data_IF_850717894117
#
_entry.id   IF_850717894117
#
_cell.length_a   1.000
_cell.length_b   1.000
_cell.length_c   1.000
_cell.angle_alpha   90.00
_cell.angle_beta   90.00
_cell.angle_gamma   90.00
#
_symmetry.space_group_name_H-M   'P 1'
#
loop_
_entity.id
_entity.type
_entity.pdbx_description
1 polymer ?
#
# COMPACT_ATOMS: atom_id res chain seq x y z
N UNK A 1 -20.13 -9.15 4.88
CA UNK A 1 -19.71 -8.10 5.19
C UNK A 1 -19.93 -6.73 4.28
N UNK A 2 -20.78 -5.83 5.06
CA UNK A 2 -21.10 -4.58 3.74
C UNK A 2 -20.19 -3.74 3.07
N UNK A 3 -20.52 -3.33 2.13
CA UNK A 3 -19.27 -2.40 1.50
C UNK A 3 -19.47 -1.36 2.11
N UNK A 4 -18.38 -0.51 2.72
CA UNK A 4 -18.32 0.74 3.38
C UNK A 4 -17.85 1.61 2.19
N UNK A 5 -18.87 2.42 1.54
CA UNK A 5 -18.69 3.51 0.44
C UNK A 5 -17.19 4.46 0.80
N UNK A 6 -17.12 4.67 1.93
CA UNK A 6 -16.00 5.81 2.32
C UNK A 6 -14.40 4.94 2.42
N UNK A 7 -14.66 4.03 2.45
CA UNK A 7 -13.18 2.83 2.84
C UNK A 7 -13.14 2.42 0.91
N UNK A 8 -14.21 2.38 0.11
CA UNK A 8 -13.99 1.98 -1.26
C UNK A 8 -13.26 3.47 -1.70
N UNK A 9 -13.56 4.39 -1.58
CA UNK A 9 -13.42 5.68 -1.88
C UNK A 9 -11.84 6.38 -1.66
N UNK A 10 -11.69 5.81 -0.58
CA UNK A 10 -10.62 6.12 0.36
C UNK A 10 -9.32 5.41 -0.39
N UNK A 11 -9.43 3.97 -0.98
CA UNK A 11 -8.52 3.32 -1.59
C UNK A 11 -8.17 4.17 -3.44
N UNK A 12 -8.63 4.60 -4.02
CA UNK A 12 -8.19 5.46 -5.14
C UNK A 12 -7.79 6.23 -4.32
N UNK A 13 -8.16 7.65 -3.87
CA UNK A 13 -7.63 8.38 -3.12
C UNK A 13 -6.39 8.51 -2.78
N UNK A 14 -6.43 7.86 -2.01
CA UNK A 14 -4.78 7.22 -0.91
C UNK A 14 -3.93 6.95 -1.89
N UNK A 15 -4.31 6.01 -3.25
CA UNK A 15 -3.09 5.81 -4.04
C UNK A 15 -2.88 6.31 -5.06
N UNK A 16 -3.78 7.89 -5.58
CA UNK A 16 -3.92 8.64 -6.32
C UNK A 16 -2.38 9.70 -5.39
N UNK A 17 -3.16 10.39 -4.08
CA UNK A 17 -2.05 10.63 -3.79
C UNK A 17 -0.35 10.10 -2.96
N UNK A 18 -0.64 8.81 -2.85
CA UNK A 18 0.71 8.06 -2.66
C UNK A 18 1.19 8.31 -4.21
N UNK A 19 0.84 8.17 -5.39
CA UNK A 19 1.65 8.68 -6.64
C UNK A 19 2.45 9.53 -6.77
N UNK A 20 1.45 10.75 -6.28
CA UNK A 20 1.59 12.44 -6.37
C UNK A 20 3.13 12.72 -5.68
N UNK A 21 3.17 11.39 -4.30
CA UNK A 21 4.23 12.10 -3.24
C UNK A 21 5.35 11.34 -4.16
N UNK A 22 5.53 10.25 -4.28
CA UNK A 22 6.77 9.75 -5.02
C UNK A 22 7.38 9.80 -5.74
N UNK A 23 6.36 10.73 -6.96
CA UNK A 23 6.85 11.34 -8.46
C UNK A 23 6.68 12.70 -8.10
N UNK A 24 6.77 13.02 -7.16
CA UNK A 24 6.75 15.02 -7.29
C UNK A 24 7.42 15.11 -6.14
N UNK A 25 7.55 14.85 -4.98
CA UNK A 25 7.87 15.09 -3.50
C UNK A 25 9.24 14.48 -3.26
N UNK A 26 10.49 15.07 -2.20
CA UNK A 26 11.54 14.46 -1.36
C UNK A 26 11.16 13.36 -1.00
N UNK A 27 11.50 11.80 -1.60
CA UNK A 27 11.13 10.54 -1.05
C UNK A 27 10.83 10.01 0.16
N UNK A 28 11.82 10.32 1.32
CA UNK A 28 11.68 9.77 2.65
C UNK A 28 10.59 10.38 2.66
N UNK A 29 10.53 11.97 3.08
CA UNK A 29 9.02 12.52 3.78
C UNK A 29 7.97 12.23 3.35
N UNK A 30 7.83 12.04 1.72
CA UNK A 30 6.88 11.11 1.13
C UNK A 30 6.41 9.90 1.83
N UNK A 31 7.67 8.94 1.45
CA UNK A 31 7.56 7.47 2.70
C UNK A 31 6.79 7.55 4.10
N UNK A 32 7.38 8.69 4.54
CA UNK A 32 6.90 8.58 5.73
C UNK A 32 5.42 8.68 6.12
N UNK A 33 5.30 9.96 5.50
CA UNK A 33 3.66 9.91 5.38
C UNK A 33 2.74 9.07 4.85
N UNK A 34 2.92 8.44 3.66
CA UNK A 34 2.35 7.62 3.10
C UNK A 34 1.89 6.42 3.63
N UNK A 35 3.14 5.76 4.32
CA UNK A 35 3.48 4.39 5.22
C UNK A 35 2.41 4.62 6.97
N UNK A 36 2.87 6.04 7.38
CA UNK A 36 2.02 6.25 8.43
C UNK A 36 0.64 6.05 8.32
N UNK A 37 0.08 7.07 7.09
CA UNK A 37 -1.88 7.30 6.95
C UNK A 37 -1.61 5.27 7.04
N UNK A 38 -0.98 4.45 6.11
CA UNK A 38 -1.35 3.02 6.06
C UNK A 38 -1.14 2.00 7.32
N UNK A 39 -0.43 2.71 8.08
CA UNK A 39 -0.10 1.99 9.36
C UNK A 39 -1.21 2.38 10.40
N UNK A 40 -1.58 3.67 10.36
CA UNK A 40 -2.84 3.81 11.26
C UNK A 40 -4.07 2.75 10.39
N UNK A 41 -4.35 3.05 9.00
CA UNK A 41 -5.38 2.35 8.70
C UNK A 41 -4.97 0.88 9.38
N UNK A 42 -4.32 0.12 8.99
CA UNK A 42 -3.49 -1.28 9.62
C UNK A 42 -4.07 -1.48 11.19
N UNK A 43 -4.15 -0.62 12.13
CA UNK A 43 -4.15 -0.67 13.38
C UNK A 43 -5.96 -0.09 13.60
N UNK A 44 -6.13 0.23 12.97
CA UNK A 44 -7.74 0.43 13.07
C UNK A 44 -8.57 -0.39 12.41
N UNK A 45 -8.40 -1.06 11.36
CA UNK A 45 -8.77 -2.96 11.28
C UNK A 45 -8.62 -3.51 12.44
N UNK A 46 -6.92 -3.47 12.52
CA UNK A 46 -6.59 -4.73 13.44
C UNK A 46 -7.71 -4.37 15.03
N UNK A 47 -7.21 -3.45 15.54
CA UNK A 47 -8.23 -2.95 16.62
C UNK A 47 -9.48 -2.30 16.76
N UNK A 48 -10.08 -2.13 15.90
CA UNK A 48 -11.69 -0.99 15.76
C UNK A 48 -12.25 -2.62 14.79
N UNK A 49 -12.12 -2.91 14.20
CA UNK A 49 -12.61 -4.31 13.61
C UNK A 49 -12.41 -5.95 13.79
N UNK A 50 -11.20 -5.73 14.68
CA UNK A 50 -10.59 -6.96 15.17
C UNK A 50 -10.26 -7.83 14.39
N UNK A 51 -9.53 -7.29 13.27
CA UNK A 51 -8.80 -8.37 12.31
C UNK A 51 -7.64 -8.63 12.41
N UNK A 52 -7.32 -9.62 13.37
CA UNK A 52 -5.78 -9.84 13.94
C UNK A 52 -5.06 -10.20 12.69
N UNK A 53 -5.31 -10.75 11.60
CA UNK A 53 -4.76 -11.29 10.35
C UNK A 53 -3.97 -9.89 9.73
N UNK A 54 -4.37 -8.65 9.95
CA UNK A 54 -3.80 -7.40 9.65
C UNK A 54 -2.26 -7.16 10.17
N UNK A 55 -1.62 -7.17 9.57
CA UNK A 55 0.17 -7.55 9.76
C UNK A 55 0.79 -6.36 9.00
N UNK A 56 -0.21 -5.55 8.02
CA UNK A 56 0.66 -4.14 7.58
C UNK A 56 0.75 -3.28 8.49
N UNK A 57 0.28 -3.05 9.72
CA UNK A 57 0.57 -2.21 10.68
C UNK A 57 2.36 -2.13 10.64
N UNK A 58 3.29 -3.51 10.64
CA UNK A 58 4.48 -3.82 11.07
C UNK A 58 5.15 -3.63 10.35
N UNK A 59 4.89 -3.87 8.91
CA UNK A 59 5.73 -3.17 7.46
C UNK A 59 5.42 -1.70 6.80
N UNK A 60 4.38 -1.37 7.21
CA UNK A 60 4.43 -0.12 7.35
C UNK A 60 4.84 1.05 8.76
N UNK A 61 4.67 0.67 9.31
CA UNK A 61 5.14 1.20 10.78
C UNK A 61 7.03 0.86 10.80
N UNK A 62 7.63 0.14 10.62
CA UNK A 62 8.85 -0.02 10.08
C UNK A 62 9.46 1.21 9.17
N UNK A 63 8.62 1.11 7.97
CA UNK A 63 9.21 2.37 6.96
C UNK A 63 8.40 3.27 7.56
N UNK A 64 7.84 3.52 7.70
CA UNK A 64 7.07 4.80 8.61
C UNK A 64 8.51 5.60 9.66
N UNK A 65 8.54 5.06 10.44
CA UNK A 65 10.00 5.15 11.54
C UNK A 65 11.57 5.69 10.51
N UNK A 66 11.66 4.89 9.82
CA UNK A 66 13.18 4.23 8.75
C UNK A 66 12.86 5.86 8.01
N UNK A 67 11.77 5.64 7.67
CA UNK A 67 12.20 7.05 6.33
C UNK A 67 12.12 8.48 7.10
N UNK A 68 11.50 8.20 8.52
CA UNK A 68 11.24 9.56 9.15
C UNK A 68 12.48 10.30 9.75
N UNK A 69 13.27 8.80 10.27
CA UNK A 69 14.57 8.94 10.10
C UNK A 69 15.67 9.36 9.43
N UNK A 70 15.35 9.76 8.09
CA UNK A 70 16.28 9.73 7.11
C UNK A 70 17.26 8.45 6.45
N UNK A 71 16.92 7.13 7.04
CA UNK A 71 17.91 6.21 6.64
C UNK A 71 17.35 5.21 5.59
N UNK A 72 18.25 5.88 4.17
CA UNK A 72 18.12 5.26 3.09
C UNK A 72 17.88 4.03 3.19
N UNK A 73 18.91 2.78 3.36
CA UNK A 73 18.91 1.84 3.19
C UNK A 73 17.99 1.25 4.34
N UNK A 74 17.77 1.68 5.55
CA UNK A 74 16.60 1.10 6.54
C UNK A 74 15.50 1.44 6.04
N UNK A 75 15.24 2.01 5.09
CA UNK A 75 13.69 2.43 4.54
C UNK A 75 13.57 1.56 3.17
N UNK A 76 15.01 0.95 2.64
CA UNK A 76 14.88 0.13 1.33
C UNK A 76 14.50 -1.31 2.07
N UNK A 77 14.95 -1.83 3.26
CA UNK A 77 14.66 -3.00 4.11
C UNK A 77 13.24 -2.79 4.29
N UNK A 78 12.44 -1.65 4.73
CA UNK A 78 11.29 -1.41 4.73
C UNK A 78 10.31 -1.41 4.03
N UNK A 79 10.50 -1.00 2.23
CA UNK A 79 9.73 -0.97 1.30
C UNK A 79 10.11 -2.72 0.97
N UNK A 80 11.18 -3.48 1.06
CA UNK A 80 11.03 -4.77 0.49
C UNK A 80 10.25 -5.58 1.50
N UNK A 81 10.25 -4.99 2.60
CA UNK A 81 8.77 -6.28 3.62
C UNK A 81 7.33 -5.89 3.15
N UNK A 82 7.33 -4.55 3.30
CA UNK A 82 6.41 -3.77 2.47
C UNK A 82 5.76 -4.51 1.00
N UNK A 83 6.18 -4.84 0.20
CA UNK A 83 6.51 -5.56 -0.91
C UNK A 83 6.20 -7.02 -0.90
N UNK A 84 6.67 -7.85 0.20
CA UNK A 84 6.79 -8.88 0.64
C UNK A 84 5.36 -9.15 0.96
N UNK A 85 4.65 -8.20 1.65
CA UNK A 85 3.19 -8.66 1.95
C UNK A 85 2.03 -8.30 1.23
N UNK A 86 2.43 -7.57 -0.26
CA UNK A 86 1.64 -7.96 -1.48
C UNK A 86 1.86 -8.69 -1.85
N UNK A 87 2.95 -9.24 -2.06
CA UNK A 87 3.25 -10.40 -3.34
C UNK A 87 2.68 -11.70 -2.60
N UNK A 88 2.51 -12.19 -1.25
CA UNK A 88 2.13 -13.13 -0.67
C UNK A 88 0.52 -13.28 -1.22
N UNK A 89 -0.47 -12.15 -1.34
CA UNK A 89 -1.76 -12.26 -1.42
C UNK A 89 -1.74 -12.19 -3.41
N UNK A 90 -0.76 -11.43 -3.97
CA UNK A 90 -0.91 -11.62 -5.45
C UNK A 90 -1.37 -12.14 -6.49
N UNK A 91 -0.84 -13.69 -6.08
CA UNK A 91 -1.19 -14.58 -6.62
C UNK A 91 -3.05 -14.88 -7.17
N UNK A 92 -3.59 -14.83 -5.97
CA UNK A 92 -4.93 -14.90 -5.68
C UNK A 92 -5.63 -13.68 -5.93
N UNK A 93 -5.46 -12.60 -6.05
CA UNK A 93 -6.08 -11.16 -6.27
C UNK A 93 -5.65 -11.09 -7.64
N UNK A 94 -4.91 -11.04 -8.07
CA UNK A 94 -4.49 -11.51 -9.74
C UNK A 94 -5.20 -12.73 -10.51
N UNK A 95 -5.44 -13.82 -10.19
CA UNK A 95 -5.40 -14.99 -10.76
C UNK A 95 -7.38 -15.16 -10.46
N UNK A 96 -7.93 -14.87 -10.07
CA UNK A 96 -9.21 -14.92 -9.40
C UNK A 96 -10.07 -13.53 -10.26
N UNK A 97 -11.43 -14.19 -10.79
CA UNK A 97 -12.06 -13.65 -11.11
C UNK A 97 -12.55 -12.53 -10.34
N UNK A 98 -13.51 -11.00 -10.90
CA UNK A 98 -13.88 -10.44 -9.76
C UNK A 98 -15.09 -10.72 -9.11
N UNK A 99 -15.40 -11.30 -9.59
CA UNK A 99 -16.74 -12.25 -9.00
C UNK A 99 -16.48 -13.10 -7.56
N UNK A 100 -15.36 -13.85 -8.26
CA UNK A 100 -14.54 -14.45 -6.78
C UNK A 100 -13.96 -13.95 -6.07
N UNK A 101 -13.51 -12.58 -6.29
CA UNK A 101 -12.86 -11.53 -5.19
C UNK A 101 -13.69 -11.23 -4.31
N UNK A 102 -15.02 -10.85 -5.08
CA UNK A 102 -16.33 -10.45 -4.54
C UNK A 102 -16.86 -11.42 -3.38
N UNK A 103 -16.87 -12.66 -4.02
CA UNK A 103 -17.29 -13.71 -2.97
C UNK A 103 -16.39 -14.29 -1.92
N UNK A 104 -14.96 -14.67 -2.13
CA UNK A 104 -14.20 -14.89 -1.15
C UNK A 104 -13.84 -13.61 -0.41
N UNK A 105 -13.62 -12.31 -0.18
CA UNK A 105 -13.65 -11.57 0.44
C UNK A 105 -14.43 -10.76 0.89
N UNK A 106 -15.84 -10.56 0.44
CA UNK A 106 -16.87 -10.05 0.85
C UNK A 106 -18.15 -10.75 1.42
N UNK A 107 -17.85 -12.34 0.56
CA UNK A 107 -18.77 -13.03 1.11
C UNK A 107 -20.02 -12.76 0.16
N UNK A 108 -20.22 -11.63 -0.48
CA UNK A 108 -21.39 -11.86 -1.22
C UNK A 108 -21.22 -11.81 -2.69
N UNK A 109 -22.50 -11.70 -3.75
CA UNK A 109 -21.94 -11.11 -4.87
C UNK A 109 -23.08 -10.20 -5.45
N UNK A 110 -23.19 -9.08 -4.65
CA UNK A 110 -24.08 -8.03 -5.60
C UNK A 110 -23.15 -6.90 -5.95
N UNK A 111 -24.21 -6.13 -7.08
CA UNK A 111 -23.10 -5.11 -7.68
C UNK A 111 -22.37 -4.06 -7.12
N UNK A 112 -22.51 -3.61 -5.83
CA UNK A 112 -21.90 -2.89 -5.03
C UNK A 112 -20.43 -3.53 -4.95
N UNK A 113 -20.71 -5.39 -4.34
CA UNK A 113 -19.35 -6.18 -4.15
C UNK A 113 -18.30 -6.36 -4.92
N UNK A 114 -19.11 -6.47 -6.58
CA UNK A 114 -18.51 -6.36 -7.69
C UNK A 114 -18.01 -5.14 -8.22
N UNK A 115 -18.36 -4.05 -7.80
CA UNK A 115 -18.04 -3.00 -8.03
C UNK A 115 -16.74 -2.68 -6.76
N UNK A 116 -16.90 -2.91 -5.76
CA UNK A 116 -15.55 -3.03 -4.61
C UNK A 116 -14.13 -3.47 -4.78
N UNK A 117 -14.56 -5.16 -5.66
CA UNK A 117 -13.52 -6.11 -6.10
C UNK A 117 -12.44 -5.19 -7.43
N UNK A 118 -13.54 -4.76 -8.08
CA UNK A 118 -12.91 -3.62 -9.36
C UNK A 118 -12.07 -3.13 -8.77
N UNK A 119 -12.13 -1.82 -7.78
CA UNK A 119 -11.39 -1.00 -6.95
C UNK A 119 -10.51 -1.99 -6.86
N UNK A 120 -10.34 -2.49 -5.74
CA UNK A 120 -9.51 -3.30 -4.93
C UNK A 120 -8.29 -4.14 -5.92
N UNK A 121 -8.63 -4.71 -6.69
CA UNK A 121 -8.11 -5.31 -8.33
C UNK A 121 -6.88 -4.06 -8.40
N UNK A 122 -7.34 -3.09 -9.13
CA UNK A 122 -6.36 -1.73 -9.79
C UNK A 122 -5.79 -1.28 -8.35
N UNK A 123 -6.67 -0.77 -7.26
CA UNK A 123 -6.01 -0.62 -6.32
C UNK A 123 -4.83 -1.30 -5.67
N UNK A 124 -4.76 -3.05 -5.46
CA UNK A 124 -3.56 -3.55 -5.19
C UNK A 124 -2.32 -3.89 -6.36
N UNK A 125 -2.58 -3.61 -7.89
CA UNK A 125 -1.84 -3.59 -8.92
C UNK A 125 -1.26 -2.31 -8.52
N UNK A 126 -1.97 -1.04 -8.45
CA UNK A 126 -0.91 0.10 -8.24
C UNK A 126 -0.32 0.22 -7.23
N UNK A 127 -0.70 0.02 -6.29
CA UNK A 127 0.32 -0.58 -4.91
C UNK A 127 1.80 -1.65 -5.34
N UNK A 128 1.86 -2.50 -6.25
CA UNK A 128 2.47 -3.50 -6.35
C UNK A 128 3.55 -2.61 -7.31
N UNK A 129 3.25 -1.58 -8.35
CA UNK A 129 3.99 -1.01 -9.25
C UNK A 129 4.65 0.16 -8.65
N UNK A 130 3.75 1.00 -7.33
CA UNK A 130 3.97 1.91 -6.45
C UNK A 130 5.13 1.78 -5.84
N UNK A 131 5.16 0.39 -4.94
CA UNK A 131 6.26 -0.08 -4.33
C UNK A 131 7.78 -0.74 -4.75
N UNK A 132 7.44 -0.75 -5.69
CA UNK A 132 8.54 -1.31 -6.93
C UNK A 132 9.17 -0.08 -6.99
N UNK A 133 8.38 0.77 -7.72
CA UNK A 133 9.04 2.33 -8.20
C UNK A 133 9.84 2.81 -6.89
N UNK A 134 9.02 3.11 -5.14
CA UNK A 134 9.73 3.46 -4.47
C UNK A 134 11.42 2.54 -4.52
N UNK A 135 11.07 1.18 -4.12
CA UNK A 135 12.72 0.54 -4.04
C UNK A 135 13.66 0.78 -5.14
N UNK A 136 13.06 1.36 -6.33
CA UNK A 136 13.60 1.36 -7.69
C UNK A 136 14.58 2.54 -7.51
N UNK A 137 13.82 3.77 -6.89
CA UNK A 137 14.07 4.79 -6.53
C UNK A 137 15.48 5.07 -5.74
N UNK A 138 14.92 4.01 -3.94
CA UNK A 138 15.66 3.94 -3.12
C UNK A 138 16.69 3.53 -3.28
N UNK A 139 16.83 2.38 -4.09
CA UNK A 139 18.13 1.77 -4.86
C UNK A 139 19.27 2.36 -5.52
N UNK A 140 19.03 3.63 -6.59
CA UNK A 140 19.30 4.56 -7.00
C UNK A 140 19.77 5.80 -6.12
N UNK A 141 18.99 5.93 -5.52
CA UNK A 141 19.98 6.96 -4.05
C UNK A 141 19.01 8.54 -4.62
N UNK A 142 18.28 7.99 -5.26
CA UNK A 142 16.97 9.03 -5.58
C UNK A 142 16.21 9.66 -4.96
N UNK A 143 16.40 10.78 -4.24
CA UNK A 143 15.83 11.24 -2.66
C UNK A 143 15.37 12.55 -3.16
N UNK A 144 15.43 12.96 -4.11
CA UNK A 144 14.68 14.42 -4.67
C UNK A 144 14.22 13.94 -6.29
N UNK A 145 13.38 14.81 -6.59
CA UNK A 145 12.96 13.99 -8.13
C UNK A 145 14.17 14.13 -9.11
N UNK A 146 14.46 13.06 -9.60
CA UNK A 146 15.43 13.65 -10.88
C UNK A 146 16.92 13.85 -10.87
N UNK A 147 17.35 13.65 -9.28
CA UNK A 147 18.82 13.64 -8.59
C UNK A 147 19.02 12.02 -7.83
N UNK A 148 20.28 11.97 -8.87
CA UNK A 148 21.23 11.11 -8.49
C UNK A 148 22.15 11.02 -7.44
N UNK A 149 21.89 11.28 -5.89
CA UNK A 149 22.55 10.87 -4.68
C UNK A 149 24.19 10.12 -4.94
N UNK A 150 24.83 10.39 -5.46
CA UNK A 150 26.07 9.33 -5.85
C UNK A 150 26.78 9.19 -3.84
N UNK A 151 26.81 8.28 -3.72
CA UNK A 151 27.09 7.23 -2.38
C UNK A 151 28.28 7.64 -2.09
#
# INVERSE_FOLDING_TARGET
MSVNPIATTLMPLSQAVSWYLVLNQPLLPSLSKISTFYCAWALYKKIAKGDQKELGHISMGILAVTSYSGKRYASLAGTVLVLANFLLPAYYVLSWSVEKVAEKLKKDVTNKTIKWAYIFKAYFVSNLALWGMVCYKLSQGELLPGEVVAT
#
